data_IF_138684505946
#
_entry.id   IF_138684505946
#
_cell.length_a   1.000
_cell.length_b   1.000
_cell.length_c   1.000
_cell.angle_alpha   90.00
_cell.angle_beta   90.00
_cell.angle_gamma   90.00
#
_symmetry.space_group_name_H-M   'P 1'
#
loop_
_entity.id
_entity.type
_entity.pdbx_description
1 polymer ?
#
# COMPACT_ATOMS: atom_id res chain seq x y z
N UNK A 1 -26.47 9.33 -5.97
CA UNK A 1 -25.06 9.29 -5.26
C UNK A 1 -24.37 8.77 -6.51
N UNK A 2 -23.20 8.95 -7.03
CA UNK A 2 -21.88 8.22 -7.27
C UNK A 2 -21.34 7.53 -6.79
N UNK A 3 -20.96 6.77 -7.25
CA UNK A 3 -20.41 5.47 -6.39
C UNK A 3 -18.89 5.38 -7.56
N UNK A 4 -17.82 4.94 -6.73
CA UNK A 4 -16.37 4.56 -7.58
C UNK A 4 -15.74 3.02 -6.90
N UNK A 5 -15.74 2.40 -7.84
CA UNK A 5 -15.29 1.10 -7.69
C UNK A 5 -13.72 1.37 -7.47
N UNK A 6 -13.58 0.04 -6.05
CA UNK A 6 -12.14 -0.04 -5.59
C UNK A 6 -11.62 -1.37 -5.60
N UNK A 7 -11.10 -2.15 -6.07
CA UNK A 7 -10.46 -3.36 -6.49
C UNK A 7 -9.75 -3.86 -5.37
N UNK A 8 -9.41 -5.09 -4.96
CA UNK A 8 -7.78 -4.73 -3.99
C UNK A 8 -6.64 -5.78 -4.83
N UNK A 9 -6.77 -5.74 -5.81
CA UNK A 9 -5.98 -5.91 -7.05
C UNK A 9 -5.38 -4.74 -7.68
N UNK A 10 -6.18 -3.43 -6.85
CA UNK A 10 -5.45 -2.09 -7.73
C UNK A 10 -4.61 -1.81 -6.93
N UNK A 11 -3.99 -0.29 -7.47
CA UNK A 11 -2.74 0.07 -6.75
C UNK A 11 -3.25 0.99 -5.78
N UNK A 12 -2.26 0.98 -4.44
CA UNK A 12 -2.05 2.13 -3.38
C UNK A 12 -1.08 2.77 -3.18
N UNK A 13 -1.49 4.20 -3.09
CA UNK A 13 0.12 4.95 -2.74
C UNK A 13 0.77 4.94 -1.42
N UNK A 14 1.55 4.00 -0.54
CA UNK A 14 1.80 4.35 0.73
C UNK A 14 3.25 5.40 0.99
N UNK A 15 3.46 5.53 2.04
CA UNK A 15 4.73 5.91 2.16
C UNK A 15 5.35 5.43 3.54
N UNK A 16 6.04 4.33 3.48
CA UNK A 16 6.31 3.70 4.64
C UNK A 16 6.99 3.87 5.65
N UNK A 17 6.92 3.62 6.70
CA UNK A 17 7.47 4.64 8.24
C UNK A 17 8.55 3.44 8.31
N UNK A 18 9.66 3.33 9.06
CA UNK A 18 10.73 2.71 9.33
C UNK A 18 10.29 1.18 9.83
N UNK A 19 9.17 1.85 10.87
CA UNK A 19 8.72 0.75 11.54
C UNK A 19 7.83 -0.46 10.23
N UNK A 20 6.71 0.15 9.36
CA UNK A 20 6.44 -0.66 8.02
C UNK A 20 7.41 -1.63 7.53
N UNK A 21 8.67 -0.78 7.03
CA UNK A 21 9.64 -1.61 6.17
C UNK A 21 10.33 -2.85 7.38
N UNK A 22 10.45 -2.39 8.58
CA UNK A 22 10.87 -3.41 9.82
C UNK A 22 10.13 -5.23 9.59
N UNK A 23 8.79 -4.32 9.75
CA UNK A 23 7.63 -5.70 9.86
C UNK A 23 7.83 -6.54 8.43
N UNK A 24 7.66 -5.59 7.22
CA UNK A 24 7.68 -6.81 5.80
C UNK A 24 8.92 -7.34 6.38
N UNK A 25 10.26 -7.04 6.51
CA UNK A 25 11.60 -7.61 6.35
C UNK A 25 11.29 -8.90 7.32
N UNK A 26 10.80 -8.80 8.44
CA UNK A 26 10.26 -9.78 9.35
C UNK A 26 9.39 -10.56 8.89
N UNK A 27 8.34 -10.70 8.21
CA UNK A 27 7.61 -11.37 7.56
C UNK A 27 7.99 -11.90 6.31
N UNK A 28 9.07 -11.67 5.46
CA UNK A 28 9.20 -11.68 4.46
C UNK A 28 10.94 -11.52 3.80
N UNK A 29 11.50 -11.91 4.58
CA UNK A 29 13.32 -11.20 4.62
C UNK A 29 13.31 -10.28 3.72
N UNK A 30 14.95 -9.82 3.63
CA UNK A 30 15.29 -8.97 3.25
C UNK A 30 15.47 -8.75 1.96
N UNK A 31 15.65 -10.07 1.52
CA UNK A 31 15.09 -10.18 -0.33
C UNK A 31 14.40 -9.59 -0.82
N UNK A 32 13.39 -10.22 -0.34
CA UNK A 32 11.37 -9.82 -0.92
C UNK A 32 11.47 -8.48 -0.67
N UNK A 33 12.07 -7.50 0.50
CA UNK A 33 11.85 -6.39 0.65
C UNK A 33 12.05 -5.33 -0.52
N UNK A 34 13.63 -5.69 -0.91
CA UNK A 34 14.73 -5.04 -1.94
C UNK A 34 13.80 -5.04 -3.17
N UNK A 35 13.48 -6.68 -3.60
CA UNK A 35 13.03 -6.95 -4.85
C UNK A 35 11.50 -7.16 -5.21
N UNK A 36 10.80 -6.81 -4.30
CA UNK A 36 9.00 -7.02 -4.41
C UNK A 36 8.39 -5.28 -3.70
N UNK A 37 9.21 -5.25 -3.23
CA UNK A 37 8.96 -3.91 -2.87
C UNK A 37 9.59 -2.37 -2.75
N UNK A 38 10.84 -2.57 -2.50
CA UNK A 38 11.41 -1.41 -3.07
C UNK A 38 11.23 -0.60 -4.21
N UNK A 39 11.16 -1.85 -5.22
CA UNK A 39 11.69 -1.62 -6.29
C UNK A 39 10.08 -1.00 -6.88
N UNK A 40 9.30 -0.63 -6.13
CA UNK A 40 8.30 -0.40 -6.23
C UNK A 40 8.33 1.24 -5.88
N UNK A 41 9.12 1.98 -5.80
CA UNK A 41 9.30 3.44 -5.09
C UNK A 41 9.38 4.00 -5.78
N UNK A 42 8.26 5.22 -6.00
CA UNK A 42 8.06 6.37 -6.64
C UNK A 42 8.80 7.98 -6.26
N UNK A 43 9.55 8.56 -6.82
CA UNK A 43 10.21 9.46 -7.20
C UNK A 43 9.64 10.46 -5.68
N UNK A 44 8.65 10.55 -5.80
CA UNK A 44 7.86 11.32 -4.39
C UNK A 44 8.40 10.05 -2.97
N UNK A 45 8.72 9.22 -2.87
CA UNK A 45 8.90 8.32 -1.85
C UNK A 45 7.80 7.71 -1.32
N UNK A 46 6.32 7.76 -2.34
CA UNK A 46 5.37 7.08 -2.14
C UNK A 46 5.77 5.40 -2.72
N UNK A 47 5.27 4.30 -2.36
CA UNK A 47 5.33 2.46 -2.74
C UNK A 47 3.63 2.72 -3.50
N UNK A 48 4.20 2.27 -4.70
CA UNK A 48 2.84 1.96 -5.70
C UNK A 48 2.63 0.71 -5.29
N UNK A 49 1.79 0.19 -4.61
CA UNK A 49 1.49 -1.24 -4.00
C UNK A 49 0.00 -1.67 -4.25
N UNK A 50 0.45 -3.09 -4.78
CA UNK A 50 -1.47 -3.32 -5.10
C UNK A 50 -2.18 -3.13 -3.27
N UNK A 51 -3.34 -3.08 -3.10
CA UNK A 51 -4.18 -3.04 -1.94
C UNK A 51 -4.09 -4.23 -0.98
N UNK A 52 -4.16 -5.47 -1.72
CA UNK A 52 -4.24 -6.89 -1.51
C UNK A 52 -3.29 -7.06 -0.65
N UNK A 53 -1.63 -6.59 -1.34
CA UNK A 53 -0.57 -6.67 -0.62
C UNK A 53 -0.10 -5.99 0.50
N UNK A 54 -0.84 -4.66 0.68
CA UNK A 54 -0.55 -3.67 2.19
C UNK A 54 -1.79 -4.62 3.14
N UNK A 55 -2.35 -4.76 2.85
CA UNK A 55 -3.32 -5.44 3.84
C UNK A 55 -2.91 -6.34 4.26
N UNK A 56 -1.80 -7.44 3.61
CA UNK A 56 -1.68 -8.63 4.03
C UNK A 56 -0.55 -8.59 4.57
N UNK A 57 0.31 -7.54 4.32
CA UNK A 57 1.77 -7.56 4.73
C UNK A 57 1.72 -6.37 6.13
N UNK A 58 0.43 -5.81 5.98
CA UNK A 58 0.65 -4.41 7.18
C UNK A 58 -0.24 -4.34 7.77
N UNK A 59 -1.88 -4.89 7.59
CA UNK A 59 -2.90 -4.52 8.12
C UNK A 59 -3.15 -4.82 9.40
N UNK A 60 -2.78 -5.92 10.00
CA UNK A 60 -2.29 -6.22 11.68
C UNK A 60 -1.70 -5.11 12.58
N UNK A 61 -1.54 -4.11 12.01
CA UNK A 61 -0.67 -2.90 12.36
C UNK A 61 -1.33 -1.57 12.49
N UNK A 62 -2.48 -1.82 11.53
CA UNK A 62 -3.40 -0.54 11.51
C UNK A 62 -4.94 -0.54 12.05
N UNK A 63 -4.80 -0.44 13.19
CA UNK A 63 -5.60 0.06 14.15
C UNK A 63 -6.14 0.79 15.10
N UNK A 64 -6.86 1.64 15.84
CA UNK A 64 -6.92 2.84 16.29
C UNK A 64 -6.25 2.49 17.34
N UNK A 65 -5.34 3.30 18.28
CA UNK A 65 -4.48 3.46 18.94
C UNK A 65 -3.02 3.00 18.70
N UNK A 66 -2.74 2.60 17.35
CA UNK A 66 -1.78 2.20 17.23
C UNK A 66 -0.39 2.78 17.63
N UNK A 67 0.47 2.67 18.20
CA UNK A 67 1.32 3.86 18.83
C UNK A 67 2.28 3.87 17.47
N UNK A 68 2.92 2.78 16.71
CA UNK A 68 3.38 3.16 15.79
C UNK A 68 2.41 2.18 14.43
N UNK A 69 2.81 3.47 13.04
CA UNK A 69 1.81 2.79 11.81
C UNK A 69 2.76 2.31 10.80
N UNK A 70 2.47 1.27 9.94
CA UNK A 70 3.64 0.92 9.08
C UNK A 70 3.83 1.79 7.96
N UNK A 71 2.59 2.73 7.52
CA UNK A 71 2.93 4.15 6.89
C UNK A 71 2.19 5.14 7.41
N UNK A 72 2.41 6.14 6.26
CA UNK A 72 1.22 7.58 6.73
C UNK A 72 0.29 7.47 6.57
N UNK A 73 -1.02 8.26 7.61
CA UNK A 73 -2.33 8.17 7.69
C UNK A 73 -2.49 8.28 6.32
N UNK A 74 -1.91 9.37 5.14
CA UNK A 74 -2.92 9.39 3.55
C UNK A 74 -1.80 8.76 2.82
N UNK A 75 -2.92 8.16 2.37
CA UNK A 75 -2.65 7.21 1.54
C UNK A 75 -3.28 7.61 0.00
N UNK A 76 -2.97 7.19 -0.73
CA UNK A 76 -3.11 8.01 -2.09
C UNK A 76 -3.75 7.00 -3.42
N UNK A 77 -4.85 7.03 -4.05
CA UNK A 77 -5.30 6.17 -5.08
C UNK A 77 -5.11 7.45 -6.85
N UNK A 78 -4.83 6.60 -7.54
CA UNK A 78 -4.58 7.63 -8.82
C UNK A 78 -6.07 7.50 -9.59
N UNK A 79 -6.64 8.63 -10.09
CA UNK A 79 -7.96 8.71 -10.89
C UNK A 79 -7.65 7.66 -12.30
N UNK A 80 -6.46 7.45 -12.73
CA UNK A 80 -6.17 6.58 -13.50
C UNK A 80 -6.50 4.94 -13.48
N UNK A 81 -6.13 4.85 -12.33
CA UNK A 81 -5.96 3.09 -11.28
C UNK A 81 -7.76 2.91 -11.44
N UNK A 82 -8.07 3.75 -10.95
CA UNK A 82 -9.84 4.11 -10.16
C UNK A 82 -10.53 3.87 -11.88
N UNK A 83 -10.24 4.48 -13.19
CA UNK A 83 -11.33 4.38 -14.24
C UNK A 83 -10.63 3.12 -15.16
N UNK A 84 -9.55 2.56 -14.66
CA UNK A 84 -9.00 0.90 -15.44
C UNK A 84 -10.92 0.45 -15.35
N UNK A 85 -11.47 0.59 -14.27
CA UNK A 85 -12.86 -0.30 -13.82
C UNK A 85 -13.84 0.20 -13.78
N UNK A 86 -13.88 1.53 -13.74
CA UNK A 86 -15.17 2.24 -13.84
C UNK A 86 -15.88 2.29 -15.33
N UNK A 87 -15.11 2.20 -16.07
CA UNK A 87 -15.63 2.12 -17.31
C UNK A 87 -16.69 0.52 -17.67
N UNK A 88 -16.30 -0.37 -16.79
CA UNK A 88 -16.67 -1.95 -17.45
C UNK A 88 -18.00 -1.88 -16.77
N UNK A 89 -18.29 -0.77 -16.07
CA UNK A 89 -19.92 -1.27 -15.27
C UNK A 89 -21.24 -0.69 -16.13
#
# INVERSE_FOLDING_TARGET
>A
MTKYEFNINYYMYVKLTDFGKEKIIEKCGYDYFKYCIESNLQPDGYYKLQAHTVMNLLGEYCYNGARQLPFDLNIYFTEEDLKQVGEQV
#
